data_IF_140037652731
#
_entry.id   IF_140037652731
#
_cell.length_a   1.000
_cell.length_b   1.000
_cell.length_c   1.000
_cell.angle_alpha   90.00
_cell.angle_beta   90.00
_cell.angle_gamma   90.00
#
_symmetry.space_group_name_H-M   'P 1'
#
loop_
_entity.id
_entity.type
_entity.pdbx_description
1 polymer ?
#
# COMPACT_ATOMS: atom_id res chain seq x y z
N UNK A 1 -55.76 17.51 22.28
CA UNK A 1 -54.61 16.13 23.16
C UNK A 1 -53.37 16.51 21.87
N UNK A 2 -52.12 16.92 22.06
CA UNK A 2 -51.23 17.10 20.44
C UNK A 2 -50.10 16.28 21.20
N UNK A 3 -49.51 15.09 20.32
CA UNK A 3 -48.36 14.62 21.03
C UNK A 3 -47.64 15.03 19.85
N UNK A 4 -46.39 15.48 20.58
CA UNK A 4 -45.30 15.80 20.15
C UNK A 4 -44.20 14.61 20.27
N UNK A 5 -43.87 14.12 18.65
CA UNK A 5 -42.83 13.42 18.54
C UNK A 5 -41.79 13.90 18.85
N UNK A 6 -40.95 13.21 19.70
CA UNK A 6 -39.62 14.07 19.87
C UNK A 6 -38.69 13.29 18.99
N UNK A 7 -38.09 13.42 17.70
CA UNK A 7 -37.14 12.98 16.76
C UNK A 7 -35.82 13.05 17.50
N UNK A 8 -35.10 11.83 17.96
CA UNK A 8 -33.83 11.93 18.67
C UNK A 8 -32.92 11.55 17.28
N UNK A 9 -32.22 12.81 17.20
CA UNK A 9 -31.46 12.46 15.85
C UNK A 9 -29.88 12.05 16.37
N UNK A 10 -29.59 10.57 16.25
CA UNK A 10 -28.13 10.12 16.99
C UNK A 10 -26.70 10.36 15.73
N UNK A 11 -26.42 11.65 15.76
CA UNK A 11 -25.18 11.71 15.45
C UNK A 11 -24.14 11.18 15.65
N UNK A 12 -24.05 10.05 14.43
CA UNK A 12 -23.12 9.37 14.41
C UNK A 12 -21.56 9.67 14.02
N UNK A 13 -20.51 10.33 15.10
CA UNK A 13 -19.60 10.66 14.67
C UNK A 13 -18.62 9.37 13.89
N UNK A 14 -18.27 9.29 12.55
CA UNK A 14 -16.98 8.94 11.99
C UNK A 14 -16.10 9.05 12.74
N UNK A 15 -15.55 8.58 13.43
CA UNK A 15 -14.03 8.61 13.78
C UNK A 15 -13.42 8.60 12.50
N UNK A 16 -12.70 9.51 12.01
CA UNK A 16 -11.68 9.35 10.75
C UNK A 16 -10.79 9.25 11.00
N UNK A 17 -9.92 7.57 10.96
CA UNK A 17 -8.62 7.30 11.29
C UNK A 17 -8.02 8.19 10.55
N UNK A 18 -7.19 9.66 11.37
CA UNK A 18 -6.46 10.14 10.35
C UNK A 18 -4.96 8.97 10.41
N UNK A 19 -4.54 8.18 8.80
CA UNK A 19 -3.50 7.98 8.64
C UNK A 19 -2.11 8.61 8.94
N UNK A 20 -1.69 8.65 10.32
CA UNK A 20 -0.62 9.82 10.28
C UNK A 20 0.79 8.96 9.81
N UNK A 21 1.24 9.61 8.90
CA UNK A 21 2.09 9.07 7.89
C UNK A 21 3.15 8.79 8.79
N UNK A 22 3.88 7.32 8.82
CA UNK A 22 4.87 6.85 9.81
C UNK A 22 5.68 7.04 9.63
N UNK A 23 6.81 7.82 10.14
CA UNK A 23 8.56 8.08 9.95
C UNK A 23 9.39 6.97 9.86
N UNK A 24 9.31 6.00 8.88
CA UNK A 24 9.91 4.55 8.57
C UNK A 24 11.50 5.26 8.76
N UNK A 25 12.33 4.57 10.29
CA UNK A 25 13.79 5.14 10.19
C UNK A 25 14.56 3.78 10.31
N UNK A 26 14.23 2.59 11.21
CA UNK A 26 15.10 1.62 11.69
C UNK A 26 14.61 0.63 10.77
N UNK A 27 14.92 -0.50 11.12
CA UNK A 27 15.23 -2.18 9.99
C UNK A 27 13.89 -2.67 10.40
N UNK A 28 13.83 -2.87 11.73
CA UNK A 28 12.62 -3.21 12.39
C UNK A 28 11.28 -2.60 12.04
N UNK A 29 11.15 -0.93 11.82
CA UNK A 29 10.09 -0.52 11.42
C UNK A 29 9.97 -1.10 9.74
N UNK A 30 10.91 -1.09 8.63
CA UNK A 30 10.75 -1.23 7.64
C UNK A 30 10.42 -3.05 7.19
N UNK A 31 10.56 -4.20 8.47
CA UNK A 31 9.99 -4.96 7.55
C UNK A 31 8.60 -5.01 8.37
N UNK A 32 8.13 -4.52 8.99
CA UNK A 32 6.89 -4.40 9.67
C UNK A 32 5.93 -3.59 8.39
N UNK A 33 6.84 -2.32 7.75
CA UNK A 33 6.26 -1.88 6.66
C UNK A 33 5.62 -2.41 5.49
N UNK A 34 6.98 -3.46 5.13
CA UNK A 34 6.83 -4.00 4.28
C UNK A 34 5.99 -5.29 4.12
N UNK A 35 5.92 -5.89 5.32
CA UNK A 35 4.70 -7.15 6.16
C UNK A 35 3.13 -6.35 5.86
N UNK A 36 3.13 -4.97 5.91
CA UNK A 36 1.84 -4.49 5.19
C UNK A 36 1.61 -4.23 3.76
N UNK A 37 2.58 -3.71 3.67
CA UNK A 37 3.27 -3.66 1.76
C UNK A 37 2.25 -5.43 1.30
N UNK A 38 2.75 -5.84 1.81
CA UNK A 38 2.18 -7.64 1.38
C UNK A 38 1.19 -8.09 1.36
N UNK A 39 0.45 -7.44 2.80
CA UNK A 39 -0.65 -7.87 2.98
C UNK A 39 -1.71 -7.02 2.35
N UNK A 40 -1.47 -5.74 2.18
CA UNK A 40 -2.18 -4.81 1.22
C UNK A 40 -2.57 -5.38 -0.16
N UNK A 41 -1.37 -5.56 -0.65
CA UNK A 41 -1.20 -6.22 -2.33
C UNK A 41 -1.72 -7.63 -2.52
N UNK A 42 -2.17 -8.53 -1.27
CA UNK A 42 -2.91 -9.72 -1.51
C UNK A 42 -4.16 -9.22 -1.26
N UNK A 43 -4.61 -8.06 -0.41
CA UNK A 43 -5.97 -8.11 -0.49
C UNK A 43 -6.38 -7.51 -1.80
N UNK A 44 -5.67 -5.98 -2.79
CA UNK A 44 -5.65 -5.74 -3.89
C UNK A 44 -5.93 -6.53 -4.62
N UNK A 45 -5.33 -8.25 -4.82
CA UNK A 45 -5.07 -9.28 -5.51
C UNK A 45 -6.51 -9.86 -5.37
N UNK A 46 -7.02 -9.81 -4.51
CA UNK A 46 -8.02 -10.78 -4.11
C UNK A 46 -9.43 -10.13 -4.29
N UNK A 47 -9.49 -8.65 -4.28
CA UNK A 47 -10.66 -7.68 -4.58
C UNK A 47 -10.67 -7.78 -5.97
N UNK A 48 -9.74 -7.63 -6.84
CA UNK A 48 -9.49 -7.49 -8.20
C UNK A 48 -9.98 -8.91 -8.84
N UNK A 49 -9.97 -10.19 -8.36
CA UNK A 49 -10.18 -11.44 -8.77
C UNK A 49 -12.10 -10.91 -8.45
N UNK A 50 -12.13 -11.00 -7.48
CA UNK A 50 -13.93 -10.77 -6.55
C UNK A 50 -14.35 -9.39 -7.81
N UNK A 51 -14.02 -8.75 -8.52
CA UNK A 51 -14.42 -7.54 -9.48
C UNK A 51 -15.04 -6.62 -8.60
N UNK A 52 -14.51 -6.48 -7.45
CA UNK A 52 -14.22 -5.55 -5.97
C UNK A 52 -13.36 -4.43 -6.06
N UNK A 53 -13.92 -3.62 -7.72
CA UNK A 53 -12.66 -2.85 -8.08
C UNK A 53 -12.46 -1.71 -6.87
N UNK A 54 -13.46 -1.01 -6.24
CA UNK A 54 -13.40 0.15 -5.30
C UNK A 54 -12.20 -0.41 -3.99
N UNK A 55 -12.54 -1.67 -3.25
CA UNK A 55 -12.04 -2.48 -2.47
C UNK A 55 -10.31 -2.39 -2.84
N UNK A 56 -10.25 -2.65 -3.99
CA UNK A 56 -8.99 -3.28 -5.16
C UNK A 56 -8.27 -1.57 -5.06
N UNK A 57 -8.98 -0.30 -5.34
CA UNK A 57 -8.15 0.56 -4.93
C UNK A 57 -8.20 1.30 -4.20
N UNK A 58 -9.04 1.24 -2.59
CA UNK A 58 -8.46 1.21 -1.68
C UNK A 58 -7.16 0.30 -0.82
N UNK A 59 -6.99 -0.46 -1.24
CA UNK A 59 -5.80 -1.33 -1.10
C UNK A 59 -4.28 -1.12 -1.53
N UNK A 60 -5.14 -0.31 -3.11
CA UNK A 60 -3.61 0.54 -3.60
C UNK A 60 -3.13 1.50 -2.93
N UNK A 61 -4.03 2.00 -2.63
CA UNK A 61 -4.13 3.63 -2.47
C UNK A 61 -3.08 3.29 -0.56
N UNK A 62 -3.43 2.75 -0.06
CA UNK A 62 -2.98 1.92 1.12
C UNK A 62 -1.33 1.24 1.18
N UNK A 63 -1.38 0.72 -0.10
CA UNK A 63 0.09 -0.25 -0.30
C UNK A 63 0.83 1.23 -0.63
N UNK A 64 0.57 2.27 -1.57
CA UNK A 64 0.86 3.48 -1.83
C UNK A 64 1.63 3.92 -0.51
N UNK A 65 0.59 4.86 0.33
CA UNK A 65 0.99 4.87 1.45
C UNK A 65 1.74 4.46 2.12
N UNK A 66 1.97 3.43 2.20
CA UNK A 66 3.55 2.86 3.13
C UNK A 66 4.46 2.30 2.21
N UNK A 67 4.35 2.47 0.92
CA UNK A 67 5.79 2.48 0.52
C UNK A 67 6.68 4.07 0.29
N UNK A 68 5.40 5.14 0.60
CA UNK A 68 6.06 6.62 0.81
C UNK A 68 6.81 6.21 2.01
N UNK A 69 6.23 6.07 3.27
CA UNK A 69 6.68 6.01 4.61
C UNK A 69 7.67 5.08 4.63
N UNK A 70 7.66 4.01 4.02
CA UNK A 70 9.29 3.26 3.65
C UNK A 70 10.38 4.28 2.73
N UNK A 71 9.59 4.74 2.35
CA UNK A 71 10.82 5.87 1.57
C UNK A 71 11.61 6.64 2.38
N UNK A 72 11.45 7.01 4.03
CA UNK A 72 11.74 7.53 4.72
C UNK A 72 12.80 6.90 5.21
N UNK A 73 13.08 5.56 5.19
CA UNK A 73 14.42 4.84 5.90
C UNK A 73 15.60 4.86 4.52
N UNK A 74 15.21 4.97 3.46
CA UNK A 74 16.09 4.74 2.20
C UNK A 74 16.97 6.31 1.52
N UNK A 75 15.95 7.30 1.94
CA UNK A 75 16.45 8.43 2.74
C UNK A 75 17.42 8.78 3.15
N UNK A 76 16.70 8.28 4.74
CA UNK A 76 17.89 8.20 5.89
C UNK A 76 19.25 7.58 5.95
N UNK A 77 19.21 6.61 5.35
CA UNK A 77 20.34 5.49 4.81
C UNK A 77 21.06 6.09 3.44
N UNK A 78 20.92 7.20 2.99
CA UNK A 78 21.63 7.74 1.98
C UNK A 78 21.26 7.02 0.40
N UNK A 79 20.26 6.23 0.43
CA UNK A 79 20.09 5.09 -0.56
C UNK A 79 19.69 5.72 -1.73
N UNK A 80 19.86 6.55 -2.73
CA UNK A 80 19.24 7.32 -3.83
C UNK A 80 18.63 6.23 -4.84
N UNK A 81 19.43 4.82 -5.05
CA UNK A 81 19.09 3.88 -5.68
C UNK A 81 17.43 3.20 -5.66
N UNK A 82 17.09 3.09 -4.56
CA UNK A 82 16.07 2.59 -3.60
C UNK A 82 14.95 3.05 -3.24
N UNK A 83 15.21 4.55 -3.41
CA UNK A 83 14.58 6.10 -3.36
C UNK A 83 13.69 5.86 -4.57
N UNK A 84 14.40 5.56 -5.91
CA UNK A 84 14.43 5.60 -7.05
C UNK A 84 13.27 4.56 -7.67
N UNK A 85 13.76 3.16 -7.25
CA UNK A 85 13.00 1.92 -7.28
C UNK A 85 11.60 2.10 -6.49
N UNK A 86 11.59 2.72 -5.47
CA UNK A 86 10.33 2.98 -4.95
C UNK A 86 9.28 3.76 -5.45
N UNK A 87 9.61 4.66 -5.86
CA UNK A 87 9.12 6.12 -7.04
C UNK A 87 8.78 5.33 -8.29
N UNK A 88 9.33 4.18 -8.76
CA UNK A 88 8.93 3.71 -10.15
C UNK A 88 7.65 2.45 -9.74
N UNK A 89 8.12 2.03 -8.27
CA UNK A 89 7.28 1.51 -8.12
C UNK A 89 5.38 1.87 -7.65
N UNK A 90 5.57 2.66 -6.72
CA UNK A 90 4.82 3.71 -6.97
C UNK A 90 3.74 4.48 -8.24
N UNK A 91 4.50 4.51 -8.90
CA UNK A 91 4.17 5.20 -10.20
C UNK A 91 3.27 3.95 -10.70
N UNK A 92 3.86 2.82 -10.95
CA UNK A 92 3.32 1.50 -11.34
C UNK A 92 1.81 1.19 -10.77
N UNK A 93 1.65 1.57 -9.52
CA UNK A 93 0.61 1.37 -8.75
C UNK A 93 -0.42 2.67 -8.91
N UNK A 94 0.05 3.51 -9.16
CA UNK A 94 -0.92 4.83 -10.21
C UNK A 94 -1.40 4.73 -11.30
N UNK A 95 -0.71 3.84 -12.09
CA UNK A 95 -1.34 3.22 -13.42
C UNK A 95 -2.56 1.88 -13.07
N UNK A 96 -1.98 1.15 -12.14
CA UNK A 96 -3.03 0.11 -11.52
C UNK A 96 -4.52 1.29 -11.13
N UNK A 97 -4.11 1.82 -10.02
CA UNK A 97 -5.37 2.82 -9.48
C UNK A 97 -6.18 3.44 -11.11
N UNK A 98 -5.49 3.69 -11.97
CA UNK A 98 -6.05 4.29 -12.98
C UNK A 98 -7.05 3.16 -13.65
N UNK A 99 -6.33 2.02 -13.84
CA UNK A 99 -7.31 0.55 -14.58
C UNK A 99 -8.56 0.45 -13.29
N UNK A 100 -8.30 0.54 -12.40
CA UNK A 100 -9.41 0.34 -11.12
C UNK A 100 -10.34 1.34 -11.45
N UNK A 101 -10.28 2.69 -11.64
CA UNK A 101 -11.05 3.67 -11.41
C UNK A 101 -11.57 4.20 -12.68
N UNK A 102 -11.62 3.12 -14.39
CA UNK A 102 -12.41 3.02 -15.25
C UNK A 102 -13.63 2.54 -15.13
N UNK A 103 -14.30 3.42 -16.23
CA UNK A 103 -16.09 3.26 -16.12
C UNK A 103 -16.11 1.67 -16.14
N UNK A 104 -15.51 0.84 -16.96
CA UNK A 104 -15.76 -0.65 -17.03
C UNK A 104 -13.80 -0.72 -16.66
N UNK A 105 -13.86 -1.36 -15.63
CA UNK A 105 -12.00 -2.02 -15.05
C UNK A 105 -11.92 -2.95 -15.65
N UNK A 106 -10.34 -3.61 -16.71
CA UNK A 106 -9.89 -4.44 -17.29
C UNK A 106 -9.25 -5.22 -16.14
N UNK A 107 -10.18 -6.69 -15.71
CA UNK A 107 -9.34 -7.29 -14.87
C UNK A 107 -8.06 -8.13 -14.99
N UNK A 108 -8.00 -8.44 -16.40
CA UNK A 108 -6.61 -8.80 -17.04
C UNK A 108 -5.57 -7.93 -17.04
N UNK A 109 -5.65 -6.79 -17.25
CA UNK A 109 -4.88 -5.91 -17.10
C UNK A 109 -4.48 -5.27 -15.44
N UNK A 110 -5.42 -4.80 -15.12
CA UNK A 110 -5.34 -4.81 -13.69
C UNK A 110 -4.34 -5.90 -12.78
N UNK A 111 -4.68 -7.14 -12.96
CA UNK A 111 -3.72 -8.21 -12.30
C UNK A 111 -2.70 -8.24 -13.10
N UNK A 112 -2.51 -8.19 -14.14
CA UNK A 112 -1.02 -7.57 -14.82
C UNK A 112 -0.23 -6.44 -14.18
N UNK A 113 -1.02 -5.74 -14.23
CA UNK A 113 -0.67 -4.13 -13.75
C UNK A 113 -0.10 -4.35 -12.05
N UNK A 114 -0.98 -5.16 -11.17
CA UNK A 114 -0.04 -5.44 -9.71
C UNK A 114 0.64 -6.61 -10.08
N UNK A 115 1.19 -7.32 -10.26
CA UNK A 115 2.21 -8.37 -10.73
C UNK A 115 3.40 -7.58 -11.56
N UNK A 116 3.19 -6.44 -12.23
CA UNK A 116 4.45 -5.85 -12.97
C UNK A 116 4.53 -4.58 -11.94
N UNK A 117 4.35 -4.45 -10.42
CA UNK A 117 4.56 -3.16 -9.75
C UNK A 117 5.77 -3.26 -9.70
N UNK A 118 6.98 -4.42 -9.89
CA UNK A 118 8.21 -3.91 -9.75
C UNK A 118 8.96 -3.97 -8.36
N UNK A 119 8.20 -4.78 -7.18
CA UNK A 119 8.82 -4.82 -6.19
C UNK A 119 9.77 -5.69 -5.88
N UNK A 120 10.09 -6.52 -7.31
CA UNK A 120 11.52 -7.61 -7.20
C UNK A 120 12.70 -6.99 -8.06
N UNK A 121 12.71 -5.70 -8.22
CA UNK A 121 13.67 -4.81 -8.10
C UNK A 121 14.38 -4.52 -7.09
N UNK A 122 13.53 -3.78 -6.08
CA UNK A 122 14.29 -3.33 -4.66
C UNK A 122 14.77 -4.54 -3.95
N UNK A 123 13.79 -5.87 -3.82
CA UNK A 123 13.78 -6.61 -3.23
C UNK A 123 15.43 -7.53 -3.58
N UNK A 124 15.38 -7.73 -5.04
CA UNK A 124 16.76 -8.23 -5.35
C UNK A 124 18.33 -7.93 -4.77
N UNK A 125 18.49 -6.53 -4.48
CA UNK A 125 19.02 -5.51 -4.06
C UNK A 125 19.75 -5.78 -2.71
N UNK A 126 18.32 -5.46 -1.97
CA UNK A 126 18.27 -5.06 -0.55
C UNK A 126 18.14 -6.23 0.23
N UNK A 127 17.21 -6.95 0.36
CA UNK A 127 16.49 -8.33 0.76
C UNK A 127 17.50 -9.52 0.86
N UNK A 128 17.12 -9.84 2.04
CA UNK A 128 18.07 -11.42 2.29
C UNK A 128 17.30 -12.37 3.14
N UNK A 129 17.58 -12.86 3.39
CA UNK A 129 16.83 -14.41 4.51
C UNK A 129 15.87 -14.90 3.62
N UNK A 130 14.90 -15.91 4.07
CA UNK A 130 13.78 -16.58 3.48
C UNK A 130 12.20 -16.23 3.74
N UNK A 131 11.47 -16.84 3.32
CA UNK A 131 10.27 -16.15 3.77
C UNK A 131 9.65 -16.60 5.01
N UNK A 132 8.78 -15.51 5.81
CA UNK A 132 9.02 -15.55 7.21
C UNK A 132 9.70 -14.82 7.95
N UNK A 133 11.03 -14.76 7.58
CA UNK A 133 12.59 -14.17 8.25
C UNK A 133 13.44 -13.60 7.41
N UNK A 134 12.40 -12.47 6.40
CA UNK A 134 13.33 -11.75 5.60
C UNK A 134 14.30 -10.44 6.41
N UNK A 135 15.36 -9.99 6.15
CA UNK A 135 16.29 -9.12 6.89
C UNK A 135 16.55 -8.04 5.38
N UNK A 136 17.22 -6.66 5.95
CA UNK A 136 18.09 -6.05 5.07
C UNK A 136 19.38 -7.03 4.70
N UNK A 137 19.57 -6.67 3.40
CA UNK A 137 21.26 -7.83 2.88
C UNK A 137 22.18 -7.18 3.88
N UNK A 138 22.84 -7.30 4.51
CA UNK A 138 24.15 -7.34 5.28
C UNK A 138 25.42 -6.18 4.71
N UNK A 139 25.86 -5.06 4.28
CA UNK A 139 26.25 -4.47 4.04
C UNK A 139 25.72 -3.38 3.01
N UNK A 140 24.63 -3.55 2.69
CA UNK A 140 23.64 -2.61 1.49
C UNK A 140 23.54 -1.60 2.27
N UNK A 141 23.17 -1.42 3.64
CA UNK A 141 22.98 0.22 4.38
C UNK A 141 24.41 0.30 4.83
#
# INVERSE_FOLDING_TARGET
MRRFATYVIAVTMLAGAVLSAQKVTTPEELDKTMKAVGASQGAAGKAINAMAYADAAKSVAATKQLLMDAENFWVANKKDDAVKMSKEVIANLDKLAAILSAPAPDQAAALAALKGAGCANCHGVYRAGEAGNFTIKPGSI
#
